data_IF_730609040895
#
_entry.id   IF_730609040895
#
_cell.length_a   1.000
_cell.length_b   1.000
_cell.length_c   1.000
_cell.angle_alpha   90.00
_cell.angle_beta   90.00
_cell.angle_gamma   90.00
#
_symmetry.space_group_name_H-M   'P 1'
#
loop_
_entity.id
_entity.type
_entity.pdbx_description
1 polymer ?
#
# COMPACT_ATOMS: atom_id res chain seq x y z
N UNK A 1 18.87 5.34 6.74
CA UNK A 1 17.84 4.06 6.64
C UNK A 1 16.45 4.88 6.25
N UNK A 2 15.97 5.02 5.25
CA UNK A 2 14.66 5.64 4.71
C UNK A 2 13.80 5.51 5.94
N UNK A 3 13.49 6.04 6.63
CA UNK A 3 12.38 6.44 8.03
C UNK A 3 11.27 5.88 7.77
N UNK A 4 10.91 4.99 6.96
CA UNK A 4 9.54 4.38 6.95
C UNK A 4 9.48 3.07 6.45
N UNK A 5 10.59 1.87 6.76
CA UNK A 5 10.91 0.37 6.98
C UNK A 5 11.69 -0.12 7.43
N UNK A 6 11.50 -0.87 8.13
CA UNK A 6 12.77 -2.26 8.53
C UNK A 6 12.64 -3.07 8.07
N UNK A 7 13.68 -4.44 8.34
CA UNK A 7 14.13 -5.61 8.20
C UNK A 7 13.51 -6.25 9.53
N UNK A 8 12.74 -7.23 9.82
CA UNK A 8 12.37 -8.27 10.62
C UNK A 8 13.11 -9.57 9.94
N UNK A 9 14.25 -10.20 10.23
CA UNK A 9 14.64 -11.21 9.65
C UNK A 9 14.98 -12.20 10.49
N UNK A 10 15.19 -13.30 9.97
CA UNK A 10 15.03 -14.91 10.93
C UNK A 10 14.87 -16.04 10.06
N UNK A 11 15.36 -16.98 10.38
CA UNK A 11 14.82 -18.30 9.61
C UNK A 11 13.25 -18.61 9.87
N UNK A 12 12.88 -17.91 11.11
CA UNK A 12 11.16 -18.00 11.27
C UNK A 12 10.80 -16.95 11.96
N UNK A 13 9.67 -16.24 11.02
CA UNK A 13 9.37 -15.06 11.30
C UNK A 13 8.24 -15.46 12.00
N UNK A 14 7.90 -14.61 12.98
CA UNK A 14 6.31 -14.29 13.27
C UNK A 14 5.84 -13.13 13.91
N UNK A 15 5.06 -12.19 13.35
CA UNK A 15 4.10 -11.18 13.82
C UNK A 15 3.09 -11.36 14.39
N UNK A 16 2.38 -11.01 16.34
CA UNK A 16 1.50 -11.08 16.66
C UNK A 16 1.18 -9.03 16.90
N UNK A 17 0.12 -9.40 17.13
CA UNK A 17 -0.61 -8.18 18.56
C UNK A 17 0.45 -7.06 19.16
N UNK A 18 1.17 -7.51 19.50
CA UNK A 18 2.61 -6.60 19.78
C UNK A 18 3.46 -5.85 18.80
N UNK A 19 3.80 -6.42 17.76
CA UNK A 19 4.40 -6.31 16.77
C UNK A 19 2.96 -5.38 15.86
N UNK A 20 1.69 -5.56 15.93
CA UNK A 20 0.72 -4.52 14.89
C UNK A 20 0.91 -3.43 15.98
N UNK A 21 0.74 -3.44 17.12
CA UNK A 21 0.89 -2.11 18.00
C UNK A 21 2.04 -1.26 17.58
N UNK A 22 3.35 -1.83 17.66
CA UNK A 22 4.70 -0.96 16.92
C UNK A 22 4.22 -0.40 15.86
N UNK A 23 4.00 -1.39 14.78
CA UNK A 23 3.87 -0.77 13.51
C UNK A 23 3.05 0.08 13.16
N UNK A 24 1.90 0.13 14.00
CA UNK A 24 0.89 1.15 14.28
C UNK A 24 1.57 2.61 14.36
N UNK A 25 2.17 2.72 15.86
CA UNK A 25 3.20 3.45 16.30
C UNK A 25 4.31 3.97 16.11
N UNK A 26 4.72 3.43 14.80
CA UNK A 26 6.13 4.00 14.23
C UNK A 26 5.05 4.13 12.46
N UNK A 27 4.29 3.71 12.04
CA UNK A 27 3.60 4.37 10.91
C UNK A 27 2.82 5.95 11.82
N UNK A 28 2.01 6.15 12.65
CA UNK A 28 1.82 7.22 13.38
C UNK A 28 2.97 8.46 13.54
N UNK A 29 4.66 7.74 13.57
CA UNK A 29 5.60 8.80 13.66
C UNK A 29 6.30 9.19 12.48
N UNK A 30 5.74 8.35 11.12
CA UNK A 30 6.50 8.78 9.97
C UNK A 30 6.17 9.96 9.35
N UNK A 31 6.55 10.27 8.73
CA UNK A 31 6.21 11.65 7.95
C UNK A 31 5.42 11.34 6.76
N UNK A 32 5.31 10.09 6.37
CA UNK A 32 3.95 9.52 5.19
C UNK A 32 2.92 9.06 5.97
N UNK A 33 2.72 8.77 7.43
CA UNK A 33 1.51 8.11 7.93
C UNK A 33 1.40 6.90 7.80
N UNK A 34 2.79 6.27 7.41
CA UNK A 34 2.74 4.65 6.84
C UNK A 34 4.23 4.23 7.22
N UNK A 35 4.22 2.67 7.23
CA UNK A 35 5.15 2.00 7.63
C UNK A 35 5.39 0.61 7.55
N UNK A 36 6.47 0.23 7.12
CA UNK A 36 5.83 -1.64 6.72
C UNK A 36 7.51 -2.41 7.58
N UNK A 37 7.63 -3.64 8.17
CA UNK A 37 8.02 -4.40 8.08
C UNK A 37 8.24 -5.14 6.88
N UNK A 38 9.97 -5.71 6.64
CA UNK A 38 9.88 -6.50 5.83
C UNK A 38 10.21 -7.62 6.34
N UNK A 39 9.48 -8.73 5.95
CA UNK A 39 10.02 -9.78 6.81
C UNK A 39 11.19 -10.93 5.54
N UNK A 40 11.68 -10.29 4.73
CA UNK A 40 12.63 -10.98 3.50
C UNK A 40 13.79 -10.76 4.14
N UNK A 41 15.11 -11.35 3.61
CA UNK A 41 16.31 -11.00 3.92
C UNK A 41 17.50 -10.04 3.05
N UNK A 42 16.19 -9.47 1.89
CA UNK A 42 16.81 -7.82 1.52
C UNK A 42 15.49 -8.01 0.35
N UNK A 43 16.10 -6.71 -0.26
CA UNK A 43 15.90 -6.29 -1.46
C UNK A 43 16.18 -7.36 -2.59
N UNK A 44 17.25 -8.04 -2.92
CA UNK A 44 17.58 -8.77 -3.75
C UNK A 44 16.56 -10.56 -3.77
N UNK A 45 16.12 -10.60 -2.90
CA UNK A 45 15.17 -11.98 -2.32
C UNK A 45 14.02 -11.92 -3.78
N UNK A 46 13.79 -12.90 -4.04
CA UNK A 46 12.85 -13.13 -5.38
C UNK A 46 11.53 -13.15 -5.08
N UNK A 47 11.09 -12.96 -3.31
CA UNK A 47 10.01 -12.76 -3.02
C UNK A 47 9.83 -11.56 -2.09
N UNK A 48 9.33 -10.80 -2.40
CA UNK A 48 9.07 -9.37 -1.28
C UNK A 48 7.94 -9.90 -0.17
N UNK A 49 8.02 -9.77 1.23
CA UNK A 49 6.74 -10.12 1.88
C UNK A 49 7.23 -9.15 2.89
N UNK A 50 5.92 -8.57 2.90
CA UNK A 50 5.95 -6.98 4.14
C UNK A 50 4.61 -7.03 4.53
N UNK A 51 4.79 -6.67 5.84
CA UNK A 51 3.74 -6.24 6.67
C UNK A 51 3.38 -4.73 6.68
N UNK A 52 2.61 -3.98 5.79
CA UNK A 52 2.47 -3.00 5.77
C UNK A 52 1.39 -2.17 6.46
N UNK A 53 2.00 -0.64 7.06
CA UNK A 53 0.66 0.01 7.97
C UNK A 53 0.16 1.23 7.17
N UNK A 54 -0.92 1.87 7.22
CA UNK A 54 -1.17 3.17 6.84
C UNK A 54 -2.20 3.72 7.29
N UNK A 55 -2.04 5.10 8.18
CA UNK A 55 -2.78 5.70 8.98
C UNK A 55 -4.17 6.42 8.31
N UNK A 56 -5.48 6.30 8.82
CA UNK A 56 -6.15 7.10 8.15
C UNK A 56 -6.23 7.39 6.97
N UNK A 57 -6.96 8.23 5.91
CA UNK A 57 -6.94 8.37 4.72
C UNK A 57 -5.17 8.53 3.63
N UNK A 58 -4.53 7.56 4.33
CA UNK A 58 -3.13 7.98 3.96
C UNK A 58 -2.75 8.03 2.28
N UNK A 59 -2.25 8.89 1.40
CA UNK A 59 -1.82 8.87 0.32
C UNK A 59 -1.23 7.61 0.14
N UNK A 60 -1.26 6.48 -0.74
CA UNK A 60 -0.43 5.58 -1.93
C UNK A 60 -0.08 6.27 -3.28
N UNK A 61 0.52 6.96 -3.60
CA UNK A 61 0.32 7.19 -5.06
C UNK A 61 -0.18 6.15 -6.26
N UNK A 62 -1.00 6.61 -7.05
CA UNK A 62 -1.07 5.67 -8.11
C UNK A 62 0.42 5.03 -8.80
N UNK A 63 0.28 4.04 -8.83
CA UNK A 63 1.26 3.34 -9.90
C UNK A 63 1.01 1.94 -10.09
N UNK A 64 1.24 1.40 -11.48
CA UNK A 64 1.52 0.04 -11.86
C UNK A 64 2.64 -0.66 -11.60
N UNK A 65 3.13 -2.20 -12.00
CA UNK A 65 4.10 -3.01 -11.88
C UNK A 65 4.87 -3.22 -13.01
N UNK A 66 5.39 -3.32 -14.06
CA UNK A 66 6.24 -3.66 -15.22
C UNK A 66 5.22 -4.84 -15.47
N UNK A 67 5.64 -5.44 -16.52
CA UNK A 67 5.21 -7.55 -16.87
C UNK A 67 5.81 -8.37 -16.24
N UNK A 68 5.16 -8.92 -15.85
CA UNK A 68 5.78 -10.36 -15.11
C UNK A 68 6.14 -10.04 -13.21
N UNK A 69 5.83 -8.67 -12.74
CA UNK A 69 5.85 -8.31 -11.28
C UNK A 69 4.30 -8.61 -11.05
N UNK A 70 4.12 -8.97 -10.62
CA UNK A 70 2.56 -9.06 -9.48
C UNK A 70 2.83 -8.79 -7.74
N UNK A 71 1.62 -8.29 -7.64
CA UNK A 71 1.53 -8.23 -6.00
C UNK A 71 0.08 -8.46 -5.68
N UNK A 72 0.41 -8.95 -4.26
CA UNK A 72 -0.83 -9.25 -3.56
C UNK A 72 -1.71 -8.86 -2.54
N UNK A 73 -2.29 -8.15 -1.91
CA UNK A 73 -2.51 -7.94 -0.51
C UNK A 73 -3.64 -8.99 0.37
N UNK A 74 -3.65 -9.21 1.94
CA UNK A 74 -4.27 -9.89 2.24
C UNK A 74 -4.24 -8.94 3.45
N UNK A 75 -5.82 -8.57 3.76
CA UNK A 75 -5.59 -7.44 4.89
C UNK A 75 -5.78 -8.43 6.31
N UNK A 76 -5.34 -7.59 7.09
CA UNK A 76 -4.59 -7.99 8.49
C UNK A 76 -5.83 -7.42 9.22
N UNK A 77 -5.86 -5.71 9.38
CA UNK A 77 -6.33 -5.59 10.41
C UNK A 77 -7.35 -3.41 9.07
N UNK A 78 -8.65 -3.30 9.33
CA UNK A 78 -9.41 -2.36 9.10
C UNK A 78 -9.80 -2.39 7.34
N UNK A 79 -9.99 -1.30 6.71
CA UNK A 79 -10.52 -1.52 5.50
C UNK A 79 -9.76 -0.40 4.25
N UNK A 80 -10.06 -0.60 3.45
CA UNK A 80 -9.47 0.12 1.80
C UNK A 80 -10.28 -0.10 0.81
N UNK A 81 -9.99 0.68 -0.40
CA UNK A 81 -10.36 0.91 -1.92
C UNK A 81 -9.32 0.35 -2.56
N UNK A 82 -9.52 -0.34 -3.36
CA UNK A 82 -8.69 -0.09 -4.41
C UNK A 82 -9.02 0.26 -6.53
N UNK A 83 -8.64 0.92 -6.53
CA UNK A 83 -9.10 1.63 -7.78
C UNK A 83 -8.34 1.28 -9.05
N UNK A 84 -8.79 0.39 -9.71
CA UNK A 84 -7.75 0.04 -11.09
C UNK A 84 -8.36 1.28 -12.00
N UNK A 85 -7.27 1.39 -12.75
CA UNK A 85 -7.22 2.60 -13.65
C UNK A 85 -6.93 2.89 -14.90
N UNK A 86 -6.90 2.83 -16.10
CA UNK A 86 -6.33 3.50 -17.29
C UNK A 86 -5.51 4.05 -17.35
N UNK A 87 -4.93 4.61 -18.45
CA UNK A 87 -3.53 5.36 -18.47
C UNK A 87 -4.11 7.18 -18.58
N UNK A 88 -5.24 6.97 -18.48
CA UNK A 88 -5.79 8.50 -18.62
C UNK A 88 -5.91 9.11 -16.84
N UNK A 89 -5.97 7.98 -16.23
CA UNK A 89 -6.23 8.12 -14.73
C UNK A 89 -7.74 7.69 -14.72
N UNK A 90 -8.40 7.36 -15.56
CA UNK A 90 -10.03 7.20 -15.27
C UNK A 90 -10.51 6.00 -14.54
N UNK A 91 -11.09 5.75 -13.72
CA UNK A 91 -11.07 4.52 -12.70
C UNK A 91 -12.19 3.61 -13.74
N UNK A 92 -11.61 2.40 -14.09
CA UNK A 92 -12.13 1.39 -14.80
C UNK A 92 -12.69 0.16 -13.78
N UNK A 93 -12.29 0.18 -12.23
CA UNK A 93 -12.97 -0.91 -11.29
C UNK A 93 -12.84 -0.46 -9.94
N UNK A 94 -13.31 -0.88 -9.18
CA UNK A 94 -12.76 -0.33 -7.60
C UNK A 94 -13.44 -1.74 -6.70
N UNK A 95 -12.32 -1.97 -6.17
CA UNK A 95 -12.69 -3.52 -5.10
C UNK A 95 -12.45 -3.12 -3.58
N UNK A 96 -13.19 -3.27 -3.08
CA UNK A 96 -13.09 -3.06 -1.50
C UNK A 96 -12.44 -4.10 -0.79
N UNK A 97 -12.26 -3.60 0.20
CA UNK A 97 -11.08 -4.67 0.90
C UNK A 97 -11.30 -4.42 2.40
N UNK A 98 -11.48 -5.39 3.34
CA UNK A 98 -11.66 -5.65 4.41
C UNK A 98 -11.57 -7.03 4.97
N UNK A 99 -11.11 -6.29 6.54
CA UNK A 99 -10.64 -7.97 7.59
C UNK A 99 -11.92 -8.15 7.84
N UNK A 100 -11.91 -9.40 8.74
CA UNK A 100 -13.38 -9.74 9.49
C UNK A 100 -14.21 -9.11 9.88
N UNK A 101 -14.26 -7.87 10.00
CA UNK A 101 -14.85 -6.85 11.07
C UNK A 101 -15.68 -5.98 10.17
N UNK A 102 -15.18 -5.85 8.79
CA UNK A 102 -15.85 -4.88 7.57
C UNK A 102 -16.06 -5.29 6.39
N UNK A 103 -16.93 -4.16 5.37
CA UNK A 103 -16.77 -5.52 3.77
C UNK A 103 -16.56 -5.66 3.20
N UNK A 104 -16.31 -6.00 2.50
CA UNK A 104 -15.26 -6.65 1.40
C UNK A 104 -14.21 -7.61 1.33
N UNK A 105 -13.50 -7.51 0.25
CA UNK A 105 -12.85 -9.23 -0.10
C UNK A 105 -11.12 -8.65 0.69
N UNK A 106 -10.78 -9.52 1.67
CA UNK A 106 -9.88 -10.13 2.68
C UNK A 106 -8.83 -10.09 1.65
N UNK A 107 -8.95 -10.44 0.31
CA UNK A 107 -7.40 -11.13 -0.24
C UNK A 107 -7.80 -10.78 -1.93
N UNK A 108 -6.71 -9.65 -2.45
CA UNK A 108 -6.92 -9.16 -3.45
C UNK A 108 -4.95 -9.72 -4.53
N UNK A 109 -5.24 -10.37 -5.75
CA UNK A 109 -3.96 -10.15 -6.27
C UNK A 109 -3.96 -9.34 -8.07
N UNK A 110 -3.28 -8.64 -7.89
CA UNK A 110 -2.96 -8.09 -9.44
C UNK A 110 -1.65 -8.63 -9.81
N UNK A 111 -2.10 -9.23 -11.22
CA UNK A 111 -0.91 -9.69 -11.95
C UNK A 111 -0.95 -9.14 -13.06
N UNK A 112 -1.64 -8.28 -13.63
CA UNK A 112 -1.08 -7.72 -14.82
C UNK A 112 -0.71 -5.68 -14.44
N UNK A 113 -0.09 -5.26 -15.79
CA UNK A 113 0.54 -3.95 -15.08
C UNK A 113 -0.51 -3.23 -15.56
N UNK A 114 -1.24 -2.72 -14.32
CA UNK A 114 -2.48 -2.27 -14.33
C UNK A 114 -2.13 -1.11 -13.54
N UNK A 115 -2.77 0.38 -13.73
CA UNK A 115 -2.81 0.98 -12.34
C UNK A 115 -3.45 0.90 -11.82
N UNK A 116 -3.41 1.14 -10.47
CA UNK A 116 -3.82 0.88 -9.06
C UNK A 116 -3.41 2.02 -8.24
N UNK A 117 -4.44 2.59 -7.44
CA UNK A 117 -4.43 3.32 -5.93
C UNK A 117 -5.62 2.64 -4.99
N UNK A 118 -4.35 2.47 -4.26
CA UNK A 118 -4.63 2.14 -2.36
C UNK A 118 -5.34 3.28 -1.71
N UNK A 119 -6.16 3.14 -1.37
CA UNK A 119 -6.71 4.32 -0.32
C UNK A 119 -7.55 3.39 0.71
N UNK A 120 -6.75 3.75 1.93
CA UNK A 120 -7.25 3.38 3.26
C UNK A 120 -8.86 3.90 3.53
N UNK A 121 -9.49 3.43 4.60
CA UNK A 121 -10.68 3.59 4.56
C UNK A 121 -11.15 3.91 6.10
N UNK A 122 -10.42 3.32 6.95
CA UNK A 122 -10.17 2.71 8.64
C UNK A 122 -8.98 3.52 8.71
N UNK A 123 -8.93 4.16 10.49
CA UNK A 123 -7.82 4.68 11.08
C UNK A 123 -6.94 3.97 11.42
N UNK A 124 -6.55 2.79 10.55
CA UNK A 124 -5.71 1.74 10.55
C UNK A 124 -5.39 0.70 9.59
N UNK A 125 -4.83 0.80 8.79
CA UNK A 125 -5.39 -0.31 7.37
C UNK A 125 -3.88 -1.01 7.48
N UNK A 126 -3.86 -2.21 8.12
CA UNK A 126 -2.71 -2.96 7.72
C UNK A 126 -2.68 -4.85 7.10
N UNK A 127 -2.08 -4.48 6.12
CA UNK A 127 -2.24 -5.68 5.16
C UNK A 127 -0.97 -6.24 5.10
N UNK A 128 -1.17 -7.49 5.01
CA UNK A 128 0.36 -8.35 3.86
C UNK A 128 0.08 -8.15 2.71
N UNK A 129 1.53 -7.78 2.13
CA UNK A 129 1.59 -7.79 0.47
C UNK A 129 2.88 -8.67 0.51
N UNK A 130 2.67 -9.46 -0.75
CA UNK A 130 3.90 -10.61 -1.26
C UNK A 130 3.51 -9.90 -2.67
N UNK A 131 5.13 -9.13 -3.11
CA UNK A 131 5.35 -8.75 -4.03
C UNK A 131 6.64 -9.63 -5.24
N UNK A 132 6.89 -9.17 -6.37
CA UNK A 132 7.59 -10.00 -6.97
C UNK A 132 9.17 -9.49 -6.79
N UNK A 133 9.75 -10.22 -6.24
CA UNK A 133 11.49 -9.55 -6.15
C UNK A 133 11.89 -9.64 -7.22
N UNK A 134 13.32 -9.46 -7.52
CA UNK A 134 13.68 -8.59 -6.82
C UNK A 134 13.59 -7.11 -6.88
N UNK A 135 13.28 -6.37 -5.70
CA UNK A 135 12.80 -5.42 -6.12
C UNK A 135 14.02 -3.92 -5.75
N UNK A 136 13.96 -2.94 -6.91
CA UNK A 136 14.11 -1.77 -6.94
C UNK A 136 13.46 -0.82 -7.15
N UNK A 137 13.47 0.41 -7.03
CA UNK A 137 12.36 1.68 -7.41
C UNK A 137 12.73 1.40 -8.87
N UNK A 138 13.37 1.32 -9.75
CA UNK A 138 13.37 2.07 -11.01
C UNK A 138 13.01 0.68 -12.00
N UNK A 139 12.82 -0.43 -11.50
CA UNK A 139 12.74 -1.69 -12.52
C UNK A 139 11.22 -1.98 -11.65
N UNK A 140 10.65 -1.70 -10.65
CA UNK A 140 9.38 -2.20 -9.72
C UNK A 140 8.66 -1.62 -9.65
N UNK A 141 8.16 -0.05 -9.78
CA UNK A 141 7.61 0.65 -9.59
C UNK A 141 7.49 1.65 -11.23
N UNK A 142 6.13 1.79 -11.78
CA UNK A 142 6.28 2.56 -12.98
C UNK A 142 5.19 3.63 -12.10
N UNK A 143 5.49 5.17 -11.86
CA UNK A 143 4.91 6.02 -11.10
C UNK A 143 3.69 6.24 -12.32
N UNK A 144 2.28 6.26 -11.88
CA UNK A 144 0.84 7.00 -13.30
C UNK A 144 1.43 8.63 -13.41
N UNK A 145 1.00 8.85 -14.52
CA UNK A 145 1.77 10.50 -15.52
C UNK A 145 0.65 11.07 -14.94
N UNK A 146 -0.59 10.01 -13.85
CA UNK A 146 -1.57 11.34 -13.57
C UNK A 146 -1.17 11.56 -12.23
N UNK A 147 -0.89 11.14 -10.82
CA UNK A 147 -0.53 10.77 -10.08
C UNK A 147 0.25 12.33 -9.41
N UNK A 148 -0.14 12.77 -8.41
CA UNK A 148 -0.06 14.18 -7.56
C UNK A 148 1.16 13.54 -6.77
N UNK A 149 2.22 14.21 -7.49
CA UNK A 149 3.38 14.53 -6.43
C UNK A 149 3.44 14.18 -5.01
N UNK A 150 3.52 13.57 -3.77
CA UNK A 150 4.07 13.25 -2.66
C UNK A 150 3.92 14.92 -1.73
N UNK A 151 4.71 15.71 -2.16
CA UNK A 151 4.66 16.83 -1.67
C UNK A 151 4.00 18.53 -2.12
N UNK A 152 2.51 17.95 -3.11
CA UNK A 152 1.84 19.20 -3.36
C UNK A 152 0.43 18.42 -2.37
N UNK A 153 0.34 18.88 -1.58
CA UNK A 153 -0.99 18.44 -0.97
C UNK A 153 -2.13 19.16 -1.33
N UNK A 154 -2.35 20.30 -2.14
CA UNK A 154 -3.38 20.64 -2.49
C UNK A 154 -4.02 19.67 -3.71
N UNK A 155 -3.15 19.36 -4.84
CA UNK A 155 -3.16 18.52 -5.23
C UNK A 155 -3.63 16.99 -5.58
N UNK A 156 -2.87 16.46 -4.50
CA UNK A 156 -3.46 15.20 -3.14
C UNK A 156 -5.00 15.34 -2.79
N UNK A 157 -5.11 16.41 -2.27
CA UNK A 157 -6.67 16.46 -1.77
C UNK A 157 -7.37 16.24 -2.82
N UNK A 158 -7.44 17.51 -3.65
CA UNK A 158 -8.45 17.56 -5.00
C UNK A 158 -8.32 15.90 -6.14
N UNK A 159 -7.06 15.33 -6.22
CA UNK A 159 -7.23 14.01 -7.09
C UNK A 159 -8.06 12.68 -5.56
N UNK A 160 -7.83 13.12 -4.57
CA UNK A 160 -8.52 11.85 -3.42
C UNK A 160 -9.91 12.21 -4.07
N UNK A 161 -10.30 13.61 -3.95
CA UNK A 161 -12.06 14.32 -3.92
C UNK A 161 -12.45 13.60 -5.29
N UNK A 162 -11.62 13.71 -6.06
CA UNK A 162 -11.97 13.37 -7.65
C UNK A 162 -12.27 11.71 -7.25
N UNK A 163 -11.43 11.22 -7.32
CA UNK A 163 -11.34 9.86 -7.39
C UNK A 163 -12.56 8.88 -6.38
N UNK A 164 -12.31 9.38 -5.30
CA UNK A 164 -12.86 8.77 -3.97
C UNK A 164 -13.94 9.34 -3.32
N UNK A 165 -14.63 10.56 -3.77
CA UNK A 165 -15.44 11.23 -3.09
C UNK A 165 -15.01 12.04 -1.72
N UNK A 166 -13.64 11.17 -1.21
CA UNK A 166 -13.46 11.84 0.37
C UNK A 166 -12.84 13.37 0.25
N UNK A 167 -13.18 14.33 0.93
CA UNK A 167 -12.17 15.20 1.81
C UNK A 167 -11.26 14.74 2.60
N UNK A 168 -10.15 15.07 2.31
CA UNK A 168 -8.97 14.91 3.10
C UNK A 168 -8.53 16.03 3.67
N UNK A 169 -7.89 15.91 4.64
CA UNK A 169 -6.68 17.70 5.32
C UNK A 169 -5.60 16.69 5.56
N UNK A 170 -4.47 17.55 4.47
CA UNK A 170 -2.99 16.98 4.64
C UNK A 170 -2.21 17.93 5.50
#
# INVERSE_FOLDING_TARGET
>A
MSGFAEFITGPVVTLGAPDLARLKELASKSAKNRYRFCVHDSTDHPVQEMLICARGHTYLPPHRHPPGKCESYHVVEGQAEVYLMDESGAVLTTHLLGDSQHEGAVFIRIAEPIFHFVFPRSDWFIYHEVFSGPWSLEKSVIPAPFSPPEDDAQAIAAFVREVTGVSIDL
#
